data_IF_953659548617
#
_entry.id   IF_953659548617
#
_cell.length_a   1.000
_cell.length_b   1.000
_cell.length_c   1.000
_cell.angle_alpha   90.00
_cell.angle_beta   90.00
_cell.angle_gamma   90.00
#
_symmetry.space_group_name_H-M   'P 1'
#
loop_
_entity.id
_entity.type
_entity.pdbx_description
1 polymer ?
#
# COMPACT_ATOMS: atom_id res chain seq x y z
N UNK A 1 -5.77 -7.31 -23.57
CA UNK A 1 -5.88 -8.15 -21.98
C UNK A 1 -4.31 -8.82 -21.90
N UNK A 2 -3.72 -9.37 -22.75
CA UNK A 2 -2.46 -9.55 -22.18
C UNK A 2 -1.69 -8.04 -21.53
N UNK A 3 -1.79 -7.02 -22.11
CA UNK A 3 -0.86 -5.79 -21.47
C UNK A 3 -1.49 -4.88 -20.41
N UNK A 4 -2.67 -5.69 -20.09
CA UNK A 4 -3.17 -5.21 -18.64
C UNK A 4 -3.09 -6.04 -17.53
N UNK A 5 -2.72 -7.42 -17.58
CA UNK A 5 -1.91 -8.07 -17.09
C UNK A 5 -0.43 -8.00 -16.71
N UNK A 6 0.22 -8.01 -17.80
CA UNK A 6 1.44 -6.93 -17.87
C UNK A 6 2.09 -6.14 -16.85
N UNK A 7 1.53 -5.23 -17.07
CA UNK A 7 1.19 -4.05 -16.66
C UNK A 7 0.64 -3.73 -14.58
N UNK A 8 -0.53 -4.88 -14.96
CA UNK A 8 -1.00 -4.82 -13.38
C UNK A 8 0.31 -6.01 -12.89
N UNK A 9 0.79 -7.07 -13.19
CA UNK A 9 2.10 -7.97 -12.67
C UNK A 9 3.15 -6.80 -12.37
N UNK A 10 3.58 -6.15 -13.06
CA UNK A 10 4.60 -5.71 -13.10
C UNK A 10 4.54 -4.23 -12.26
N UNK A 11 3.74 -3.76 -12.21
CA UNK A 11 3.28 -2.80 -10.62
C UNK A 11 3.00 -3.34 -9.24
N UNK A 12 2.41 -4.74 -9.40
CA UNK A 12 2.34 -5.19 -8.21
C UNK A 12 3.98 -5.82 -7.76
N UNK A 13 4.14 -6.39 -8.80
CA UNK A 13 5.71 -6.57 -8.47
C UNK A 13 6.40 -5.73 -7.66
N UNK A 14 6.70 -3.87 -8.13
CA UNK A 14 7.57 -2.88 -7.71
C UNK A 14 7.02 -2.59 -6.17
N UNK A 15 5.65 -2.80 -6.38
CA UNK A 15 5.26 -2.61 -4.61
C UNK A 15 5.32 -3.73 -3.95
N UNK A 16 5.23 -4.54 -4.12
CA UNK A 16 5.76 -5.84 -3.61
C UNK A 16 7.12 -5.70 -2.64
N UNK A 17 8.12 -5.86 -3.88
CA UNK A 17 9.40 -5.76 -3.50
C UNK A 17 9.41 -4.42 -2.78
N UNK A 18 9.25 -3.35 -2.85
CA UNK A 18 9.40 -2.15 -2.17
C UNK A 18 9.10 -2.52 -0.73
N UNK A 19 7.68 -3.12 -0.67
CA UNK A 19 7.10 -3.69 0.85
C UNK A 19 8.65 -4.59 1.55
N UNK A 20 9.02 -5.78 1.30
CA UNK A 20 9.72 -6.22 1.17
C UNK A 20 11.35 -5.69 1.66
N UNK A 21 11.75 -5.09 0.96
CA UNK A 21 13.27 -4.71 0.86
C UNK A 21 12.75 -3.26 2.02
N UNK A 22 11.78 -3.11 2.47
CA UNK A 22 11.17 -1.49 3.20
C UNK A 22 11.34 -2.75 4.78
N UNK A 23 10.72 -3.29 4.59
CA UNK A 23 10.85 -4.45 5.61
C UNK A 23 12.26 -5.01 6.23
N UNK A 24 13.20 -5.41 5.27
CA UNK A 24 14.36 -5.46 5.31
C UNK A 24 15.55 -4.15 6.00
N UNK A 25 14.81 -3.74 5.30
CA UNK A 25 15.73 -2.28 5.54
C UNK A 25 15.20 -1.85 7.33
N UNK A 26 14.25 -2.14 7.87
CA UNK A 26 13.70 -2.21 9.14
C UNK A 26 14.29 -2.71 9.86
N UNK A 27 14.15 -3.77 9.79
CA UNK A 27 14.80 -4.90 10.56
C UNK A 27 16.36 -4.64 10.69
N UNK A 28 16.45 -4.68 9.70
CA UNK A 28 18.54 -3.95 9.67
C UNK A 28 18.85 -2.97 10.64
N UNK A 29 17.54 -1.57 10.46
CA UNK A 29 18.23 -0.45 11.00
C UNK A 29 17.60 -1.04 12.89
N UNK A 30 16.42 -1.56 12.96
CA UNK A 30 16.16 -2.25 14.42
C UNK A 30 17.24 -2.69 15.00
N UNK A 31 17.63 -3.94 14.38
CA UNK A 31 18.85 -4.87 14.90
C UNK A 31 20.15 -3.72 15.29
N UNK A 32 20.34 -2.15 14.74
CA UNK A 32 21.88 -1.79 14.42
C UNK A 32 21.37 -0.47 15.85
N UNK A 33 19.86 -0.82 16.25
CA UNK A 33 19.73 0.48 16.96
C UNK A 33 19.66 -0.68 18.83
N UNK A 34 20.72 -0.79 19.52
CA UNK A 34 20.26 -2.04 20.92
C UNK A 34 18.79 -1.94 21.27
N UNK A 35 18.60 -2.56 21.97
CA UNK A 35 17.48 -3.05 22.52
C UNK A 35 16.79 -2.00 22.68
N UNK A 36 15.35 -1.99 21.61
CA UNK A 36 14.66 -0.87 21.49
C UNK A 36 14.54 -0.20 22.92
N UNK A 37 13.96 0.82 23.71
CA UNK A 37 13.15 1.01 24.69
C UNK A 37 11.92 0.45 24.54
N UNK A 38 11.37 -0.59 25.52
CA UNK A 38 10.36 -1.48 24.76
C UNK A 38 8.77 -0.47 25.00
N UNK A 39 8.38 -0.96 23.74
CA UNK A 39 7.20 -0.14 22.64
C UNK A 39 5.87 0.06 24.32
N UNK A 40 6.72 1.64 24.41
CA UNK A 40 4.93 1.56 25.39
C UNK A 40 4.15 1.47 25.35
N UNK A 41 2.83 1.11 25.90
CA UNK A 41 1.92 0.61 25.55
C UNK A 41 0.70 1.61 25.20
N UNK A 42 0.85 3.23 24.87
CA UNK A 42 0.57 4.19 23.80
C UNK A 42 1.21 3.70 22.65
N UNK A 43 3.00 3.42 22.21
CA UNK A 43 3.02 3.53 20.94
C UNK A 43 2.00 1.90 20.09
N UNK A 44 1.77 0.98 21.44
CA UNK A 44 1.05 0.06 20.15
C UNK A 44 -0.47 0.05 20.09
N UNK A 45 -0.85 1.10 21.15
CA UNK A 45 -2.19 1.47 20.90
C UNK A 45 -2.27 2.17 19.69
N UNK A 46 -1.55 3.31 19.87
CA UNK A 46 -1.29 3.91 18.34
C UNK A 46 -1.21 3.12 16.57
N UNK A 47 -0.23 2.52 16.43
CA UNK A 47 -0.27 1.12 16.03
C UNK A 47 -1.35 0.43 15.40
N UNK A 48 -2.30 -0.08 16.54
CA UNK A 48 -3.54 -0.75 16.42
C UNK A 48 -4.50 0.40 15.71
N UNK A 49 -4.61 1.19 16.27
CA UNK A 49 -5.57 2.44 15.33
C UNK A 49 -5.17 2.60 13.85
N UNK A 50 -3.85 3.12 14.23
CA UNK A 50 -3.60 3.36 12.29
C UNK A 50 -3.46 2.04 11.81
N UNK A 51 -3.54 1.25 11.95
CA UNK A 51 -3.83 -0.25 11.28
C UNK A 51 -5.30 -0.50 11.32
N UNK A 52 -6.19 -0.14 11.82
CA UNK A 52 -7.15 -0.09 11.74
C UNK A 52 -8.53 0.71 10.66
N UNK A 53 -7.79 2.38 10.56
CA UNK A 53 -8.26 3.37 10.47
C UNK A 53 -7.18 3.93 9.42
N UNK A 54 -5.96 4.39 9.79
CA UNK A 54 -5.26 5.16 8.84
C UNK A 54 -4.45 4.12 7.53
N UNK A 55 -3.86 2.77 7.91
CA UNK A 55 -4.22 2.23 6.48
C UNK A 55 -4.79 2.09 5.91
N UNK A 56 -5.78 1.36 5.88
CA UNK A 56 -6.50 1.48 4.69
C UNK A 56 -7.15 2.73 3.88
N UNK A 57 -7.30 3.47 4.49
CA UNK A 57 -7.83 5.29 4.37
C UNK A 57 -6.92 6.16 3.11
N UNK A 58 -5.25 5.89 4.23
CA UNK A 58 -4.17 5.96 3.10
C UNK A 58 -3.66 4.51 1.82
N UNK A 59 -4.07 3.66 2.15
CA UNK A 59 -4.08 2.82 0.95
C UNK A 59 -5.14 3.12 -0.76
N UNK A 60 -6.51 3.45 0.34
CA UNK A 60 -7.04 3.35 -0.75
C UNK A 60 -7.15 4.98 -1.71
N UNK A 61 -6.82 6.09 -0.92
CA UNK A 61 -6.37 7.41 -0.87
C UNK A 61 -5.26 7.77 -1.94
N UNK A 62 -4.06 6.74 -1.38
CA UNK A 62 -2.57 6.50 -2.05
C UNK A 62 -2.77 6.50 -3.35
N UNK A 63 -2.98 5.89 -4.04
CA UNK A 63 -2.56 5.95 -5.63
C UNK A 63 -3.30 7.56 -6.37
N UNK A 64 -3.93 8.30 -5.75
CA UNK A 64 -4.26 9.60 -6.22
C UNK A 64 -3.47 10.55 -5.63
N UNK A 65 -3.63 10.53 -4.10
CA UNK A 65 -2.41 11.53 -3.61
C UNK A 65 -1.56 11.69 -3.59
N UNK A 66 -0.56 10.73 -3.44
CA UNK A 66 1.07 10.35 -2.96
C UNK A 66 1.59 8.99 -3.99
N UNK A 67 0.79 8.66 -4.82
CA UNK A 67 1.36 7.35 -5.53
C UNK A 67 1.38 6.17 -4.67
N UNK A 68 1.24 4.57 -4.91
CA UNK A 68 0.94 3.25 -4.37
C UNK A 68 2.30 3.11 -3.56
N UNK A 69 3.14 3.57 -3.89
CA UNK A 69 4.58 3.34 -4.01
C UNK A 69 4.88 4.03 -2.66
N UNK A 70 4.33 5.34 -2.43
CA UNK A 70 4.66 6.13 -1.26
C UNK A 70 3.85 5.68 -0.07
N UNK A 71 2.60 5.75 -0.44
CA UNK A 71 1.81 5.15 0.44
C UNK A 71 1.96 3.71 1.52
N UNK A 72 2.77 2.74 0.72
CA UNK A 72 2.91 1.65 1.03
C UNK A 72 4.25 1.88 2.08
N UNK A 73 5.06 2.98 1.65
CA UNK A 73 6.27 3.12 2.75
C UNK A 73 5.86 4.19 3.60
N UNK A 74 4.63 4.49 3.45
CA UNK A 74 4.39 5.50 4.88
C UNK A 74 3.88 4.35 5.98
N UNK A 75 2.68 3.83 4.95
CA UNK A 75 1.83 3.30 5.73
C UNK A 75 3.01 1.94 7.16
N UNK A 76 4.06 1.35 6.41
CA UNK A 76 4.70 0.94 7.08
C UNK A 76 5.60 1.10 7.96
N UNK A 77 6.34 2.80 7.46
CA UNK A 77 6.82 3.73 7.99
C UNK A 77 6.04 4.03 9.56
N UNK A 78 4.74 4.09 9.45
CA UNK A 78 4.14 4.75 11.02
C UNK A 78 3.89 3.03 11.41
N UNK A 79 4.35 2.32 11.17
CA UNK A 79 4.08 0.71 12.27
C UNK A 79 3.21 0.13 11.81
N UNK A 80 2.75 0.06 10.64
CA UNK A 80 1.53 -0.98 9.76
C UNK A 80 2.29 -2.13 9.67
N UNK A 81 2.45 -3.83 9.96
CA UNK A 81 2.33 -4.92 9.46
C UNK A 81 2.36 -4.97 7.81
N UNK A 82 3.40 -5.55 7.20
CA UNK A 82 3.80 -6.10 6.20
C UNK A 82 2.55 -6.82 5.72
N UNK A 83 1.77 -7.64 6.40
CA UNK A 83 0.65 -8.26 5.97
C UNK A 83 -0.46 -7.24 5.73
N UNK A 84 -0.86 -6.59 6.39
CA UNK A 84 -1.68 -5.85 6.47
C UNK A 84 -1.72 -4.85 5.64
N UNK A 85 -0.84 -4.07 4.94
CA UNK A 85 -0.06 -3.18 4.26
C UNK A 85 -0.28 -4.18 2.53
N UNK A 86 0.32 -5.18 2.82
CA UNK A 86 0.23 -6.53 1.55
C UNK A 86 -1.45 -6.27 0.81
N UNK A 87 -2.24 -6.57 2.19
CA UNK A 87 -3.43 -6.71 1.85
C UNK A 87 -4.73 -5.28 1.94
N UNK A 88 -4.06 -4.33 2.08
CA UNK A 88 -5.06 -3.45 2.00
C UNK A 88 -4.34 -2.78 0.80
N UNK A 89 -3.11 -2.84 0.42
CA UNK A 89 -2.93 -2.06 -1.15
C UNK A 89 -3.06 -2.65 -1.97
N UNK A 90 -3.18 -3.92 -2.12
CA UNK A 90 -3.66 -5.05 -2.91
C UNK A 90 -5.60 -4.43 -2.93
N UNK A 91 -6.56 -4.71 -2.17
CA UNK A 91 -7.61 -4.21 -2.61
C UNK A 91 -7.83 -2.62 -3.16
N UNK A 92 -6.45 -1.82 -2.60
CA UNK A 92 -6.77 -0.44 -3.35
C UNK A 92 -6.58 -0.62 -4.73
N UNK A 93 -5.60 -1.39 -5.35
CA UNK A 93 -5.18 -1.56 -6.47
C UNK A 93 -6.33 -2.34 -7.15
N UNK A 94 -6.91 -3.29 -6.80
CA UNK A 94 -7.96 -4.16 -6.85
C UNK A 94 -9.74 -2.69 -7.54
N UNK A 95 -9.99 -2.33 -6.38
CA UNK A 95 -10.66 -1.21 -6.35
C UNK A 95 -10.72 0.19 -7.55
N UNK A 96 -8.92 0.26 -7.63
CA UNK A 96 -8.50 1.70 -8.50
C UNK A 96 -8.75 0.61 -10.14
N UNK A 97 -8.35 -0.22 -10.02
CA UNK A 97 -8.08 -1.23 -11.85
C UNK A 97 -9.88 -1.49 -11.48
N UNK A 98 -11.29 -1.81 -11.07
CA UNK A 98 -11.95 -1.64 -11.17
C UNK A 98 -12.71 -0.68 -11.72
N UNK A 99 -12.49 0.90 -11.10
CA UNK A 99 -12.78 2.14 -11.10
C UNK A 99 -12.35 2.66 -12.97
N UNK A 100 -11.47 2.58 -13.13
CA UNK A 100 -10.77 2.76 -14.17
C UNK A 100 -11.27 1.97 -15.11
N UNK A 101 -11.36 0.73 -15.46
CA UNK A 101 -12.21 -0.10 -16.26
C UNK A 101 -13.96 0.09 -16.38
N UNK A 102 -14.15 0.63 -15.53
CA UNK A 102 -15.70 0.89 -15.58
C UNK A 102 -15.65 2.03 -16.39
N UNK A 103 -14.68 3.16 -15.75
CA UNK A 103 -14.97 4.86 -16.40
C UNK A 103 -14.32 4.53 -17.72
N UNK A 104 -13.65 3.86 -18.30
CA UNK A 104 -12.92 3.34 -19.54
C UNK A 104 -13.90 3.28 -20.57
N UNK A 105 -14.89 2.31 -19.97
CA UNK A 105 -16.06 1.49 -20.71
C UNK A 105 -17.05 2.41 -20.69
N UNK A 106 -17.36 3.26 -19.85
CA UNK A 106 -18.58 4.38 -20.00
C UNK A 106 -17.72 5.76 -20.90
N UNK A 107 -16.73 5.76 -20.52
CA UNK A 107 -16.05 7.03 -21.31
C UNK A 107 -15.61 6.59 -23.01
N UNK A 108 -15.55 5.53 -23.52
CA UNK A 108 -15.23 5.05 -24.67
C UNK A 108 -17.23 5.22 -25.18
N UNK A 109 -17.85 4.76 -24.91
CA UNK A 109 -19.63 5.00 -25.18
C UNK A 109 -19.71 6.75 -25.46
N UNK A 110 -19.09 7.43 -24.39
CA UNK A 110 -19.65 9.12 -24.66
C UNK A 110 -18.11 9.52 -25.89
N UNK A 111 -17.31 9.03 -26.34
CA UNK A 111 -16.68 9.42 -27.33
C UNK A 111 -16.47 8.68 -28.69
N UNK A 112 -17.82 7.93 -28.71
CA UNK A 112 -18.82 7.35 -30.03
C UNK A 112 -19.40 7.84 -30.39
N UNK A 113 -20.15 8.47 -29.69
CA UNK A 113 -21.33 9.19 -30.18
C UNK A 113 -21.11 10.54 -30.32
#
# INVERSE_FOLDING_TARGET
MIVAVLSFAGNFLTVFLLIVLFERFQLWRRQKKGPEEKESGRSKRGKKVWNRYGLPGLALAGPILIGTHIAAAIGMGLGAKKQWTTFWMTISLALWSGIFAIATHYGFELFKG
#
